data_IF_039814690336
#
_entry.id   IF_039814690336
#
_cell.length_a   1.000
_cell.length_b   1.000
_cell.length_c   1.000
_cell.angle_alpha   90.00
_cell.angle_beta   90.00
_cell.angle_gamma   90.00
#
_symmetry.space_group_name_H-M   'P 1'
#
loop_
_entity.id
_entity.type
_entity.pdbx_description
1 polymer ?
#
# COMPACT_ATOMS: atom_id res chain seq x y z
N UNK A 1 22.63 33.15 -20.02
CA UNK A 1 23.79 32.38 -19.73
C UNK A 1 23.93 31.64 -18.53
N UNK A 2 22.78 30.40 -18.80
CA UNK A 2 22.73 29.35 -17.36
C UNK A 2 23.88 28.65 -17.66
N UNK A 3 24.69 27.98 -16.56
CA UNK A 3 25.56 27.23 -16.66
C UNK A 3 24.85 26.10 -16.30
N UNK A 4 24.69 24.76 -17.11
CA UNK A 4 24.29 23.42 -16.37
C UNK A 4 25.87 22.67 -16.08
N UNK A 5 25.10 22.55 -14.50
CA UNK A 5 26.50 21.77 -13.70
C UNK A 5 25.91 19.90 -14.32
N UNK A 6 27.19 19.53 -14.93
CA UNK A 6 26.90 17.94 -15.03
C UNK A 6 27.41 17.62 -13.72
N UNK A 7 26.83 16.67 -12.92
CA UNK A 7 27.00 16.35 -11.90
C UNK A 7 27.16 15.12 -12.46
N UNK A 8 29.15 14.42 -12.38
CA UNK A 8 29.50 13.16 -12.45
C UNK A 8 29.33 12.67 -11.44
N UNK A 9 28.21 11.30 -11.46
CA UNK A 9 28.04 10.22 -10.43
C UNK A 9 29.28 9.58 -10.07
N UNK A 10 29.75 9.26 -8.68
CA UNK A 10 30.43 8.73 -8.37
C UNK A 10 29.76 7.91 -7.71
N UNK A 11 30.26 6.67 -8.19
CA UNK A 11 29.62 5.31 -7.32
C UNK A 11 30.69 4.73 -6.58
N UNK A 12 30.40 5.17 -4.97
CA UNK A 12 31.37 4.49 -4.01
C UNK A 12 30.43 2.98 -3.54
N UNK A 13 30.94 2.20 -4.31
CA UNK A 13 30.92 0.89 -3.65
C UNK A 13 31.80 0.66 -2.68
N UNK A 14 31.61 0.71 -1.35
CA UNK A 14 32.59 0.01 -0.60
C UNK A 14 31.72 -1.15 0.09
N UNK A 15 32.37 -2.42 0.43
CA UNK A 15 32.49 -2.94 1.18
C UNK A 15 31.50 -3.77 1.89
N UNK A 16 30.50 -5.35 1.40
CA UNK A 16 30.60 -6.33 2.56
C UNK A 16 30.11 -7.47 1.33
N UNK A 17 31.22 -8.34 1.83
CA UNK A 17 31.59 -9.82 1.06
C UNK A 17 30.49 -10.70 1.10
N UNK A 18 30.20 -11.08 0.31
CA UNK A 18 29.78 -12.67 0.40
C UNK A 18 28.66 -13.20 0.93
N UNK A 19 27.88 -13.06 -0.08
CA UNK A 19 26.61 -14.41 -0.37
C UNK A 19 26.52 -14.78 -1.64
N UNK A 20 26.56 -15.65 -2.09
CA UNK A 20 25.86 -16.59 -3.45
C UNK A 20 25.52 -15.87 -4.76
N UNK A 21 26.19 -15.48 -5.67
CA UNK A 21 25.84 -15.76 -6.68
C UNK A 21 24.14 -15.62 -7.33
N UNK A 22 23.40 -14.49 -7.18
CA UNK A 22 22.20 -14.47 -8.20
C UNK A 22 22.68 -13.55 -8.93
N UNK A 23 22.99 -13.85 -10.25
CA UNK A 23 23.02 -12.68 -11.14
C UNK A 23 21.69 -12.14 -11.60
N UNK A 24 21.74 -10.89 -11.23
CA UNK A 24 20.68 -10.10 -11.21
C UNK A 24 21.01 -9.01 -12.25
N UNK A 25 20.45 -9.43 -13.61
CA UNK A 25 20.34 -8.52 -14.55
C UNK A 25 19.69 -7.38 -14.54
N UNK A 26 20.47 -6.20 -14.31
CA UNK A 26 19.67 -5.03 -14.08
C UNK A 26 19.72 -4.44 -15.75
N UNK A 27 18.40 -3.95 -16.30
CA UNK A 27 18.53 -3.29 -17.12
C UNK A 27 18.14 -2.06 -17.00
N UNK A 28 18.58 -0.58 -17.34
CA UNK A 28 18.04 0.32 -17.17
C UNK A 28 17.94 0.95 -18.83
N UNK A 29 16.79 1.30 -18.84
CA UNK A 29 15.99 2.32 -19.53
C UNK A 29 15.57 3.43 -19.57
N UNK A 30 15.82 4.48 -20.11
CA UNK A 30 15.77 5.92 -20.34
C UNK A 30 14.34 5.96 -21.17
N UNK A 31 13.04 6.05 -20.69
CA UNK A 31 12.10 6.08 -21.46
C UNK A 31 12.15 7.49 -22.01
N UNK A 32 11.22 7.90 -22.82
CA UNK A 32 11.09 9.26 -23.41
C UNK A 32 10.93 10.49 -22.61
N UNK A 33 10.39 10.30 -21.46
CA UNK A 33 9.76 11.48 -20.77
C UNK A 33 10.97 11.45 -20.03
N UNK A 34 12.14 10.72 -19.47
CA UNK A 34 13.35 10.64 -18.49
C UNK A 34 12.98 9.76 -17.31
N UNK A 35 12.04 9.22 -16.97
CA UNK A 35 11.87 7.55 -16.44
C UNK A 35 13.54 6.60 -16.65
N UNK A 36 13.37 6.12 -15.43
CA UNK A 36 14.58 5.13 -15.39
C UNK A 36 13.85 4.46 -14.97
N UNK A 37 13.40 2.97 -15.84
CA UNK A 37 12.68 2.70 -16.12
C UNK A 37 14.12 1.10 -15.22
N UNK A 38 13.76 0.65 -14.18
CA UNK A 38 14.91 -0.72 -13.58
C UNK A 38 13.99 -2.09 -13.85
N UNK A 39 14.53 -2.63 -14.70
CA UNK A 39 13.99 -4.16 -15.21
C UNK A 39 14.93 -5.04 -13.61
N UNK A 40 14.23 -5.74 -13.02
CA UNK A 40 14.91 -6.59 -12.21
C UNK A 40 14.00 -7.76 -12.56
N UNK A 41 15.05 -9.17 -12.73
CA UNK A 41 15.04 -10.35 -13.50
C UNK A 41 15.18 -11.50 -12.01
N UNK A 42 14.44 -11.20 -11.14
CA UNK A 42 14.16 -12.26 -10.02
C UNK A 42 13.54 -13.85 -10.61
N UNK A 43 14.45 -14.76 -10.44
CA UNK A 43 14.45 -16.41 -10.53
C UNK A 43 14.23 -16.58 -12.20
N UNK A 44 14.21 -17.94 -12.41
CA UNK A 44 13.98 -18.76 -13.41
C UNK A 44 12.75 -18.19 -14.30
N UNK A 45 11.47 -17.94 -13.80
CA UNK A 45 10.93 -18.03 -14.81
C UNK A 45 9.40 -16.56 -14.13
N UNK A 46 10.72 -15.48 -13.55
CA UNK A 46 9.97 -13.89 -13.64
C UNK A 46 9.77 -13.74 -14.96
N UNK A 47 8.67 -12.77 -15.34
CA UNK A 47 8.33 -12.29 -16.04
C UNK A 47 8.31 -11.07 -15.58
N UNK A 48 9.68 -9.89 -16.17
CA UNK A 48 9.35 -8.48 -16.10
C UNK A 48 9.28 -7.81 -17.25
N UNK A 49 8.06 -7.18 -17.37
CA UNK A 49 7.40 -6.51 -18.23
C UNK A 49 8.18 -4.97 -17.79
N UNK A 50 8.46 -3.85 -18.55
CA UNK A 50 8.75 -2.64 -18.23
C UNK A 50 7.59 -2.74 -18.10
N UNK A 51 6.73 -1.88 -17.11
CA UNK A 51 5.34 -1.31 -16.34
C UNK A 51 5.85 0.46 -17.37
N UNK A 52 4.99 0.43 -18.80
CA UNK A 52 4.55 1.66 -19.18
C UNK A 52 4.09 2.86 -17.78
N UNK A 53 5.05 3.63 -17.92
CA UNK A 53 4.55 5.26 -16.92
C UNK A 53 3.51 5.32 -17.77
N UNK A 54 2.88 5.47 -19.05
CA UNK A 54 1.96 6.08 -19.90
C UNK A 54 0.42 5.18 -19.12
N UNK A 55 0.65 3.60 -18.52
CA UNK A 55 -0.43 3.12 -18.46
C UNK A 55 -0.57 3.43 -16.82
N UNK A 56 0.46 3.82 -15.72
CA UNK A 56 -0.27 4.05 -14.66
C UNK A 56 -0.70 5.66 -14.80
N UNK A 57 -0.05 6.59 -15.54
CA UNK A 57 -0.64 7.81 -15.96
C UNK A 57 -2.36 8.06 -16.70
N UNK A 58 -2.41 6.85 -17.94
CA UNK A 58 -3.69 6.75 -18.42
C UNK A 58 -4.50 6.04 -17.16
N UNK A 59 -4.13 5.01 -15.95
CA UNK A 59 -5.08 4.56 -14.72
C UNK A 59 -5.06 5.86 -13.59
N UNK A 60 -4.65 7.12 -13.60
CA UNK A 60 -5.26 7.87 -12.75
C UNK A 60 -6.37 8.17 -12.98
N UNK A 61 -7.35 7.93 -11.79
CA UNK A 61 -8.77 8.63 -11.48
C UNK A 61 -8.87 9.74 -12.13
N UNK A 62 -9.70 9.73 -13.45
CA UNK A 62 -9.67 10.93 -14.25
C UNK A 62 -10.34 12.01 -13.41
N UNK A 63 -10.33 13.12 -12.80
CA UNK A 63 -10.60 14.01 -11.90
C UNK A 63 -9.43 15.05 -11.68
N UNK A 64 -9.93 16.15 -10.72
CA UNK A 64 -8.94 16.91 -10.17
C UNK A 64 -7.93 16.37 -9.41
N UNK A 65 -6.72 15.65 -9.43
CA UNK A 65 -5.93 15.19 -8.32
C UNK A 65 -6.16 16.08 -7.19
N UNK A 66 -6.45 15.03 -6.49
CA UNK A 66 -6.39 15.71 -4.83
C UNK A 66 -5.40 16.00 -4.26
N UNK A 67 -4.34 15.80 -4.45
CA UNK A 67 -2.65 15.83 -4.25
C UNK A 67 -2.37 17.34 -5.01
N UNK A 68 -2.86 17.73 -6.34
CA UNK A 68 -2.49 19.15 -7.16
C UNK A 68 -3.53 20.22 -6.30
N UNK A 69 -4.21 19.88 -5.65
CA UNK A 69 -5.24 20.52 -4.68
C UNK A 69 -4.00 21.95 -3.81
N UNK A 70 -4.21 23.43 -3.82
CA UNK A 70 -3.35 23.59 -2.71
C UNK A 70 -3.73 23.01 -1.56
N UNK A 71 -4.67 22.06 -1.28
CA UNK A 71 -5.29 21.83 -0.19
C UNK A 71 -5.09 19.93 -0.34
N UNK A 72 -4.31 19.66 -0.48
CA UNK A 72 -3.97 18.22 -0.46
C UNK A 72 -4.45 17.26 0.78
N UNK A 73 -6.10 16.36 0.58
CA UNK A 73 -6.00 16.39 1.73
C UNK A 73 -5.19 15.07 2.51
N UNK A 74 -4.67 13.86 1.56
CA UNK A 74 -3.46 13.20 1.83
C UNK A 74 -2.48 14.09 2.28
N UNK A 75 -1.96 15.07 2.89
CA UNK A 75 -0.65 15.29 2.91
C UNK A 75 -1.14 16.54 3.56
N UNK A 76 -2.12 17.02 3.60
CA UNK A 76 -2.65 18.33 4.91
C UNK A 76 -3.98 17.92 5.37
N UNK A 77 -4.58 18.81 6.61
CA UNK A 77 -4.91 18.66 7.53
C UNK A 77 -5.99 19.41 7.78
N UNK A 78 -7.28 19.82 6.64
CA UNK A 78 -8.68 20.42 6.18
C UNK A 78 -9.00 20.18 7.72
N UNK A 79 -9.31 21.90 8.31
CA UNK A 79 -9.98 22.20 9.46
C UNK A 79 -11.44 22.38 8.92
N UNK A 80 -11.88 22.97 7.69
CA UNK A 80 -13.22 22.88 7.17
C UNK A 80 -12.90 23.15 5.48
N UNK A 81 -13.57 22.48 5.36
CA UNK A 81 -13.72 22.30 3.51
C UNK A 81 -14.03 23.35 2.61
N UNK A 82 -15.53 23.89 3.22
CA UNK A 82 -16.00 25.37 2.83
C UNK A 82 -15.39 26.12 2.85
N UNK A 83 -14.49 26.23 4.07
CA UNK A 83 -13.51 27.64 4.24
C UNK A 83 -11.91 27.42 3.21
N UNK A 84 -11.43 26.06 3.14
CA UNK A 84 -10.07 25.47 2.67
C UNK A 84 -9.26 25.55 3.29
N UNK A 85 -9.03 25.65 4.99
CA UNK A 85 -8.22 26.01 5.91
C UNK A 85 -7.76 24.32 5.96
N UNK A 86 -6.18 25.04 5.82
CA UNK A 86 -5.14 24.74 6.15
C UNK A 86 -4.80 24.25 7.89
N UNK A 87 -5.03 23.55 8.23
CA UNK A 87 -4.34 23.41 9.73
C UNK A 87 -2.75 22.74 9.94
N UNK A 88 -2.92 22.27 8.84
CA UNK A 88 -1.19 21.01 9.16
C UNK A 88 -1.19 20.48 7.39
N UNK A 89 0.26 20.67 7.34
CA UNK A 89 0.40 20.26 5.88
C UNK A 89 1.62 18.77 5.80
N UNK A 90 2.11 18.29 6.86
CA UNK A 90 3.02 17.64 7.41
C UNK A 90 2.40 15.77 7.45
N UNK A 91 0.85 15.64 6.83
CA UNK A 91 0.39 14.06 6.71
C UNK A 91 1.14 13.70 5.40
N UNK A 92 1.03 12.18 5.67
CA UNK A 92 1.58 10.95 4.90
C UNK A 92 0.90 10.01 4.79
N UNK A 93 0.26 10.00 3.33
CA UNK A 93 -0.87 8.94 2.94
C UNK A 93 0.16 7.38 3.08
N UNK A 94 -0.49 6.40 3.67
CA UNK A 94 -0.36 5.04 3.84
C UNK A 94 -1.50 4.10 3.06
N UNK A 95 -2.31 3.75 4.06
CA UNK A 95 -3.48 3.19 3.86
C UNK A 95 -4.50 3.42 2.27
N UNK A 96 -5.08 2.30 1.42
CA UNK A 96 -5.87 2.68 1.13
C UNK A 96 -7.04 1.22 0.92
N UNK A 97 -8.31 1.43 0.87
CA UNK A 97 -9.22 0.88 0.57
C UNK A 97 -10.89 1.14 0.69
N UNK A 98 -11.53 0.42 -0.64
CA UNK A 98 -12.98 0.64 -1.04
C UNK A 98 -13.60 0.08 -0.46
N UNK A 99 -14.45 0.94 -0.18
CA UNK A 99 -15.79 1.26 0.68
C UNK A 99 -17.54 1.34 0.21
N UNK A 100 -17.68 0.26 -0.85
CA UNK A 100 -18.97 0.47 -1.75
C UNK A 100 -18.74 1.72 -2.81
N UNK A 101 -19.07 2.65 -2.95
CA UNK A 101 -18.77 3.72 -3.66
C UNK A 101 -17.35 4.74 -3.60
N UNK A 102 -17.36 4.90 -2.15
CA UNK A 102 -15.87 5.47 -1.70
C UNK A 102 -14.62 4.96 -1.66
N UNK A 103 -13.43 5.90 -1.88
CA UNK A 103 -12.19 5.32 -1.62
C UNK A 103 -11.43 6.17 -0.22
N UNK A 104 -11.10 5.34 0.73
CA UNK A 104 -10.72 5.55 1.83
C UNK A 104 -9.39 5.23 2.32
N UNK A 105 -8.42 6.78 2.32
CA UNK A 105 -7.02 6.55 2.18
C UNK A 105 -6.85 6.78 3.97
N UNK A 106 -6.24 6.26 4.54
CA UNK A 106 -5.21 6.84 5.85
C UNK A 106 -3.95 7.59 5.29
N UNK A 107 -3.32 8.44 6.62
CA UNK A 107 -2.19 9.39 6.75
C UNK A 107 -2.00 9.52 8.05
N UNK A 108 -0.96 9.24 8.22
CA UNK A 108 -0.01 9.77 9.97
C UNK A 108 0.62 11.26 9.46
N UNK A 109 0.53 11.67 10.38
CA UNK A 109 1.02 13.21 10.87
C UNK A 109 2.69 12.68 11.02
N UNK A 110 3.40 12.97 10.28
CA UNK A 110 4.79 13.36 10.09
C UNK A 110 5.52 13.83 11.51
N UNK A 111 4.64 15.18 11.78
CA UNK A 111 5.54 15.53 13.19
C UNK A 111 4.98 14.56 14.57
N UNK A 112 4.31 13.99 14.74
CA UNK A 112 4.29 13.06 15.17
C UNK A 112 3.40 14.17 16.49
N UNK A 113 2.37 15.12 16.21
CA UNK A 113 1.97 16.03 17.04
C UNK A 113 0.52 15.95 17.39
N UNK A 114 0.03 15.22 15.81
CA UNK A 114 -1.46 14.93 15.49
C UNK A 114 -1.61 13.87 15.43
N UNK A 115 -3.40 13.61 15.58
CA UNK A 115 -3.29 12.30 15.46
C UNK A 115 -3.54 11.96 13.96
N UNK A 116 -3.82 10.60 13.45
CA UNK A 116 -3.63 10.14 12.18
C UNK A 116 -5.03 10.08 11.94
N UNK A 117 -5.41 10.67 10.09
CA UNK A 117 -6.20 10.65 9.65
C UNK A 117 -7.23 9.82 9.09
N UNK A 118 -8.20 9.60 8.19
CA UNK A 118 -9.00 9.24 7.34
C UNK A 118 -9.69 10.07 6.07
N UNK A 119 -9.38 10.03 5.04
CA UNK A 119 -9.97 10.56 4.00
C UNK A 119 -10.74 9.70 3.43
N UNK A 120 -11.90 10.34 2.89
CA UNK A 120 -12.95 9.67 2.21
C UNK A 120 -12.89 10.26 0.89
N UNK A 121 -12.97 9.62 -0.39
CA UNK A 121 -13.06 10.38 -1.92
C UNK A 121 -14.48 9.27 -2.25
N UNK A 122 -14.67 9.62 -3.37
CA UNK A 122 -15.69 8.91 -4.42
C UNK A 122 -14.85 8.35 -5.65
N UNK A 123 -15.21 7.28 -6.38
CA UNK A 123 -14.51 6.76 -7.33
C UNK A 123 -14.15 7.77 -7.92
N UNK A 124 -14.43 8.24 -8.21
CA UNK A 124 -14.16 9.86 -9.35
C UNK A 124 -12.81 10.64 -8.60
N UNK A 125 -12.37 10.12 -7.47
CA UNK A 125 -11.36 10.93 -7.10
C UNK A 125 -12.03 12.53 -6.17
N UNK A 126 -13.25 12.80 -6.22
CA UNK A 126 -13.87 13.63 -5.59
C UNK A 126 -13.63 13.44 -3.99
N UNK A 127 -13.07 14.25 -3.52
CA UNK A 127 -13.18 14.39 -2.08
C UNK A 127 -14.34 14.58 -1.02
N UNK A 128 -14.61 13.88 -0.51
CA UNK A 128 -15.66 14.01 0.28
C UNK A 128 -15.52 14.92 2.03
N UNK A 129 -15.01 14.04 2.11
CA UNK A 129 -14.59 14.55 4.33
C UNK A 129 -13.47 13.53 4.63
N UNK A 130 -12.94 14.43 6.05
CA UNK A 130 -12.05 13.38 6.42
C UNK A 130 -12.15 13.59 8.10
N UNK A 131 -11.63 12.64 8.60
CA UNK A 131 -12.16 12.01 9.96
C UNK A 131 -10.38 11.73 10.84
N UNK A 132 -10.30 12.65 11.73
CA UNK A 132 -9.43 12.47 13.00
C UNK A 132 -9.87 11.12 13.22
N UNK A 133 -8.69 10.22 13.60
CA UNK A 133 -8.92 9.28 14.47
C UNK A 133 -8.52 9.36 16.15
N UNK A 134 -8.66 8.28 16.62
CA UNK A 134 -8.54 7.97 17.96
C UNK A 134 -6.95 8.17 18.61
N UNK A 135 -6.26 8.30 17.63
CA UNK A 135 -4.33 7.79 17.81
C UNK A 135 -3.90 8.46 16.66
N UNK A 136 -2.81 8.51 17.12
CA UNK A 136 -1.14 8.43 16.27
C UNK A 136 -0.58 7.71 15.59
N UNK A 137 -0.77 6.82 14.84
CA UNK A 137 0.00 5.69 14.60
C UNK A 137 0.83 5.94 13.20
N UNK A 138 1.26 5.14 12.98
CA UNK A 138 1.61 5.29 11.80
C UNK A 138 0.22 4.76 10.48
N UNK A 139 -0.56 3.98 11.01
CA UNK A 139 -1.78 3.91 10.09
C UNK A 139 -1.12 2.93 8.72
N UNK A 140 -0.56 2.56 8.99
CA UNK A 140 0.50 1.61 7.03
C UNK A 140 -0.67 0.85 6.40
N UNK A 141 -1.92 0.43 6.62
CA UNK A 141 -3.10 -0.46 6.06
C UNK A 141 -4.51 0.01 6.88
N UNK A 142 -5.32 0.21 5.81
CA UNK A 142 -6.77 0.01 5.97
C UNK A 142 -7.79 -1.34 5.45
N UNK A 143 -8.17 -1.62 5.94
CA UNK A 143 -9.14 -2.92 5.23
C UNK A 143 -10.85 -2.59 5.68
N UNK A 144 -11.34 -2.89 4.43
CA UNK A 144 -13.14 -3.29 4.56
C UNK A 144 -13.32 -4.21 4.57
N UNK A 145 -14.06 -4.72 5.90
CA UNK A 145 -14.39 -6.03 6.40
C UNK A 145 -16.18 -5.72 5.90
N UNK A 146 -16.73 -6.03 4.73
CA UNK A 146 -18.02 -6.10 4.49
C UNK A 146 -18.92 -6.97 5.10
N UNK A 147 -18.24 -7.74 5.40
CA UNK A 147 -19.62 -8.89 6.28
C UNK A 147 -19.43 -8.43 7.36
N UNK A 148 -18.67 -7.47 8.25
CA UNK A 148 -19.15 -7.21 9.36
C UNK A 148 -19.50 -5.88 9.97
N UNK A 149 -18.98 -4.80 8.63
CA UNK A 149 -19.70 -3.50 8.38
C UNK A 149 -18.32 -2.84 9.71
N UNK A 150 -16.92 -3.06 9.12
CA UNK A 150 -16.11 -3.15 10.37
C UNK A 150 -14.85 -2.57 9.11
N UNK A 151 -14.24 -1.08 9.90
CA UNK A 151 -12.96 -0.84 8.94
C UNK A 151 -11.90 -1.25 9.84
N UNK A 152 -10.69 -2.18 9.34
CA UNK A 152 -9.45 -2.14 10.07
C UNK A 152 -8.16 -1.43 9.90
N UNK A 153 -7.79 -0.98 10.83
CA UNK A 153 -6.57 -0.04 11.15
C UNK A 153 -5.57 -0.32 11.95
N UNK A 154 -4.52 -0.01 11.54
CA UNK A 154 -3.46 -0.79 12.28
C UNK A 154 -3.29 0.36 13.75
N UNK A 155 -2.92 0.27 14.74
CA UNK A 155 -2.45 0.93 16.09
C UNK A 155 -1.27 0.93 16.52
N UNK A 156 -0.97 1.45 17.96
CA UNK A 156 0.64 1.03 18.12
C UNK A 156 1.11 -0.19 18.55
N UNK A 157 1.88 -0.98 18.43
CA UNK A 157 2.59 -1.92 18.80
C UNK A 157 2.15 -2.84 18.15
N UNK A 158 1.65 -2.73 17.01
CA UNK A 158 1.34 -4.22 16.47
C UNK A 158 -0.28 -4.70 16.89
N UNK A 159 -0.92 -3.40 17.14
CA UNK A 159 -2.41 -3.88 17.31
C UNK A 159 -3.11 -3.79 16.25
N UNK A 160 -4.21 -4.16 16.41
CA UNK A 160 -5.49 -3.22 15.73
C UNK A 160 -6.13 -2.60 16.41
N UNK A 161 -7.21 -1.51 15.66
CA UNK A 161 -8.19 -0.92 15.70
C UNK A 161 -9.36 -1.36 14.80
N UNK A 162 -10.90 -1.32 14.89
CA UNK A 162 -11.90 -1.60 14.11
C UNK A 162 -12.80 -0.43 14.79
N UNK A 163 -13.36 0.38 13.17
CA UNK A 163 -14.42 0.90 13.55
C UNK A 163 -15.65 0.95 12.59
N UNK A 164 -16.80 1.03 13.03
CA UNK A 164 -18.09 1.07 12.50
C UNK A 164 -18.03 1.76 11.12
N UNK A 165 -17.97 0.84 10.02
CA UNK A 165 -17.96 1.46 8.52
C UNK A 165 -19.31 2.43 8.40
N UNK A 166 -20.60 2.90 8.97
CA UNK A 166 -20.94 3.98 9.02
C UNK A 166 -20.42 4.85 9.85
N UNK A 167 -19.68 4.91 10.38
CA UNK A 167 -19.03 6.28 10.69
C UNK A 167 -18.26 6.96 9.87
N UNK A 168 -17.83 5.94 8.74
CA UNK A 168 -17.75 7.03 7.60
C UNK A 168 -17.90 7.23 6.58
N UNK A 169 -19.34 7.15 6.74
CA UNK A 169 -20.51 7.83 5.93
C UNK A 169 -21.51 8.39 6.96
N UNK A 170 -20.96 9.14 7.88
CA UNK A 170 -21.30 10.27 8.91
C UNK A 170 -20.48 11.71 8.48
N UNK A 171 -20.69 12.22 7.21
CA UNK A 171 -20.20 13.48 6.99
C UNK A 171 -20.47 14.82 7.97
N UNK A 172 -21.45 14.32 9.14
CA UNK A 172 -21.40 15.57 10.49
C UNK A 172 -20.17 14.64 10.80
N UNK A 173 -19.68 13.84 11.25
CA UNK A 173 -18.77 14.18 12.15
C UNK A 173 -17.11 14.12 11.63
N UNK A 174 -16.19 14.83 12.49
CA UNK A 174 -14.92 15.33 12.44
C UNK A 174 -14.12 14.40 12.96
N UNK A 175 -14.59 13.41 14.13
CA UNK A 175 -13.36 12.63 14.81
C UNK A 175 -14.69 11.10 14.67
N UNK A 176 -13.64 10.11 14.86
CA UNK A 176 -14.26 8.93 15.19
C UNK A 176 -13.44 8.02 15.86
N UNK A 177 -14.32 7.32 16.82
CA UNK A 177 -13.54 6.68 17.29
C UNK A 177 -13.89 4.97 17.42
N UNK A 178 -12.41 4.47 17.72
CA UNK A 178 -12.40 2.75 17.47
C UNK A 178 -13.80 2.21 18.33
N UNK A 179 -14.56 1.46 17.51
CA UNK A 179 -15.41 0.46 18.26
C UNK A 179 -14.88 -0.86 19.10
N UNK A 180 -13.69 -1.34 18.40
CA UNK A 180 -12.64 -2.40 19.33
C UNK A 180 -11.67 -1.53 19.09
N UNK A 181 -10.77 -1.71 19.92
CA UNK A 181 -9.41 -0.76 20.46
C UNK A 181 -8.52 -2.04 20.75
N UNK A 182 -7.08 -1.26 20.75
CA UNK A 182 -5.87 -2.08 20.77
C UNK A 182 -6.25 -3.80 20.97
N UNK A 183 -6.68 -4.04 19.20
CA UNK A 183 -7.07 -6.00 19.60
C UNK A 183 -5.32 -6.35 19.49
N UNK A 184 -5.09 -7.04 19.94
CA UNK A 184 -4.26 -7.81 19.88
C UNK A 184 -3.77 -9.37 18.68
N UNK A 185 -2.66 -8.79 18.12
CA UNK A 185 -2.90 -9.93 16.86
C UNK A 185 -1.85 -11.37 17.26
N UNK A 186 -1.15 -11.16 18.82
CA UNK A 186 -0.17 -12.25 19.18
C UNK A 186 0.87 -12.20 18.45
N UNK A 187 1.85 -12.30 19.50
CA UNK A 187 3.44 -12.14 19.51
C UNK A 187 4.25 -12.78 18.13
N UNK A 188 3.50 -13.12 16.44
CA UNK A 188 4.20 -13.60 15.77
C UNK A 188 4.51 -12.95 14.61
N UNK A 189 3.99 -11.39 14.59
CA UNK A 189 4.49 -10.52 13.85
C UNK A 189 6.09 -9.74 14.60
N UNK A 190 6.34 -10.04 15.77
CA UNK A 190 7.08 -9.61 16.47
C UNK A 190 8.36 -10.51 16.00
N UNK A 191 9.34 -9.77 15.42
CA UNK A 191 10.52 -10.22 15.26
C UNK A 191 11.54 -9.44 16.74
N UNK A 192 11.65 -10.43 17.44
CA UNK A 192 12.10 -10.20 18.79
C UNK A 192 13.55 -9.80 18.93
N UNK A 193 14.45 -9.51 17.63
CA UNK A 193 15.70 -9.26 17.61
C UNK A 193 15.63 -7.43 17.51
N UNK A 194 14.64 -6.99 16.87
CA UNK A 194 14.26 -5.26 16.59
C UNK A 194 13.06 -5.16 17.31
N UNK A 195 12.78 -4.71 18.24
CA UNK A 195 11.04 -3.79 18.55
C UNK A 195 10.44 -2.63 17.44
N UNK A 196 11.27 -2.36 17.07
CA UNK A 196 10.87 -1.34 16.01
C UNK A 196 10.48 -1.86 14.49
N UNK A 197 10.47 -2.94 14.64
CA UNK A 197 9.53 -3.76 13.64
C UNK A 197 8.36 -4.47 13.95
N UNK A 198 7.75 -4.04 14.40
CA UNK A 198 6.42 -4.50 15.12
C UNK A 198 5.03 -4.04 15.05
N UNK A 199 5.75 -2.80 13.74
CA UNK A 199 4.29 -2.52 13.05
C UNK A 199 3.31 -3.18 11.80
N UNK A 200 2.63 -3.27 11.81
CA UNK A 200 1.89 -4.07 10.86
C UNK A 200 1.91 -2.61 9.63
N UNK A 201 2.74 -3.25 8.57
CA UNK A 201 2.41 -2.72 7.36
C UNK A 201 1.28 -2.55 6.30
N UNK A 202 0.57 -3.43 6.47
CA UNK A 202 -0.72 -3.77 5.67
C UNK A 202 -1.99 -4.57 6.04
N UNK A 203 -3.10 -3.83 5.29
CA UNK A 203 -4.04 -5.30 5.62
C UNK A 203 -4.26 -5.19 4.53
N UNK A 204 -5.30 -6.91 4.73
CA UNK A 204 -6.17 -6.75 3.31
C UNK A 204 -7.09 -7.81 4.01
N UNK A 205 -8.56 -7.52 3.40
CA UNK A 205 -9.34 -8.65 3.59
C UNK A 205 -10.04 -9.32 2.46
N UNK A 206 -9.83 -10.48 2.50
CA UNK A 206 -10.11 -11.67 1.09
C UNK A 206 -11.14 -12.89 1.89
N UNK A 207 -12.34 -13.52 1.59
CA UNK A 207 -13.09 -14.32 1.80
C UNK A 207 -13.47 -14.15 3.03
N UNK A 208 -13.78 -12.97 3.47
CA UNK A 208 -14.59 -13.28 5.01
C UNK A 208 -12.94 -13.27 6.09
N UNK A 209 -11.99 -13.38 5.71
CA UNK A 209 -10.48 -13.77 6.67
C UNK A 209 -9.83 -12.24 6.47
N UNK A 210 -9.28 -11.70 7.36
CA UNK A 210 -8.35 -10.83 7.80
C UNK A 210 -6.67 -10.85 7.75
N UNK A 211 -6.30 -10.46 6.67
CA UNK A 211 -4.73 -10.52 6.62
C UNK A 211 -3.90 -9.60 6.78
N UNK A 212 -2.79 -9.95 7.89
CA UNK A 212 -1.78 -8.82 8.33
C UNK A 212 -1.16 -9.24 8.02
N UNK A 213 0.19 -8.25 7.41
CA UNK A 213 1.24 -8.21 7.00
C UNK A 213 1.87 -6.86 7.61
N UNK A 214 3.26 -7.26 7.51
CA UNK A 214 4.87 -7.21 7.97
C UNK A 214 5.52 -6.29 7.02
N UNK A 215 6.04 -5.44 7.54
CA UNK A 215 7.53 -5.09 6.45
C UNK A 215 8.84 -5.41 7.35
N UNK A 216 9.94 -5.71 5.64
CA UNK A 216 10.96 -5.93 6.14
C UNK A 216 11.32 -5.71 5.04
N UNK A 217 12.56 -5.21 5.10
CA UNK A 217 13.42 -4.02 3.90
C UNK A 217 14.34 -5.39 3.57
N UNK A 218 15.08 -6.09 4.51
CA UNK A 218 16.15 -7.24 3.90
C UNK A 218 15.83 -8.33 3.31
N UNK A 219 14.84 -9.50 4.95
CA UNK A 219 14.50 -10.48 4.89
C UNK A 219 12.91 -10.39 3.92
N UNK A 220 12.64 -11.89 3.61
CA UNK A 220 10.83 -12.03 3.45
C UNK A 220 10.12 -11.75 4.57
N UNK A 221 9.13 -10.41 3.99
CA UNK A 221 7.97 -10.06 5.36
C UNK A 221 7.25 -11.51 5.74
N UNK A 222 6.31 -10.88 6.32
CA UNK A 222 5.24 -11.90 6.98
C UNK A 222 3.98 -11.33 7.05
N UNK A 223 2.93 -12.77 6.67
CA UNK A 223 1.36 -12.67 6.48
C UNK A 223 0.81 -13.67 7.21
N UNK A 224 -0.13 -12.83 8.32
CA UNK A 224 -0.97 -13.76 9.86
C UNK A 224 -2.09 -13.89 8.84
N UNK A 225 -3.12 -14.80 8.91
CA UNK A 225 -4.36 -14.80 9.03
C UNK A 225 -5.49 -15.19 9.83
N UNK A 226 -6.25 -14.44 9.42
CA UNK A 226 -7.74 -14.68 10.72
C UNK A 226 -8.79 -15.06 10.60
N UNK A 227 -9.27 -15.73 11.06
CA UNK A 227 -11.03 -15.81 11.07
C UNK A 227 -11.50 -14.41 11.65
N UNK A 228 -12.70 -14.07 11.45
CA UNK A 228 -12.96 -12.61 12.10
C UNK A 228 -14.85 -13.05 13.08
N UNK A 229 -15.00 -13.18 14.00
CA UNK A 229 -16.08 -13.30 14.55
C UNK A 229 -16.27 -12.42 15.78
N UNK A 230 -17.85 -12.04 15.68
CA UNK A 230 -18.64 -11.52 16.84
C UNK A 230 -19.82 -11.99 17.51
N UNK A 231 -19.58 -12.30 18.71
CA UNK A 231 -20.76 -13.30 19.58
C UNK A 231 -21.90 -12.26 19.33
N UNK A 232 -22.60 -12.81 20.06
CA UNK A 232 -24.06 -12.46 20.29
C UNK A 232 -23.87 -11.08 21.34
N UNK A 233 -22.66 -11.09 22.16
CA UNK A 233 -22.74 -10.29 22.78
C UNK A 233 -21.71 -8.72 22.31
N UNK A 234 -21.65 -9.11 21.25
CA UNK A 234 -20.75 -7.80 20.41
C UNK A 234 -19.43 -8.10 20.90
N UNK A 235 -19.03 -8.86 21.21
CA UNK A 235 -17.48 -9.31 21.50
C UNK A 235 -16.86 -9.74 20.19
N UNK A 236 -15.78 -9.17 19.73
CA UNK A 236 -14.80 -9.56 18.51
C UNK A 236 -14.03 -10.50 18.74
N UNK A 237 -13.76 -11.46 18.47
CA UNK A 237 -12.52 -12.12 18.08
C UNK A 237 -11.93 -12.22 16.88
N UNK A 238 -10.32 -12.58 17.24
CA UNK A 238 -9.85 -12.59 16.19
C UNK A 238 -9.09 -14.36 16.09
N UNK A 239 -8.91 -15.13 15.31
CA UNK A 239 -9.36 -16.74 15.18
C UNK A 239 -8.06 -16.77 14.36
N UNK A 240 -6.86 -17.26 14.75
CA UNK A 240 -5.42 -17.48 14.32
C UNK A 240 -5.46 -18.84 12.97
N UNK A 241 -5.40 -18.08 12.15
CA UNK A 241 -5.57 -19.35 10.86
C UNK A 241 -4.25 -19.94 10.50
N UNK A 242 -3.37 -19.44 10.04
CA UNK A 242 -2.18 -19.45 9.53
C UNK A 242 -1.32 -18.40 9.18
N UNK A 243 -0.13 -18.83 8.21
CA UNK A 243 0.89 -17.59 8.02
C UNK A 243 1.39 -17.81 6.64
N UNK A 244 2.12 -17.04 6.05
CA UNK A 244 2.72 -17.17 4.64
C UNK A 244 3.97 -16.13 5.04
N UNK A 245 4.84 -16.57 4.05
CA UNK A 245 6.26 -15.37 3.64
C UNK A 245 6.35 -14.68 2.72
N UNK A 246 6.26 -13.77 2.46
CA UNK A 246 6.00 -12.93 1.14
C UNK A 246 7.77 -12.35 0.98
N UNK A 247 7.34 -11.63 -0.37
CA UNK A 247 8.96 -11.01 -0.70
C UNK A 247 9.27 -9.75 0.19
N UNK A 248 10.21 -8.88 0.57
CA UNK A 248 10.46 -8.16 0.93
C UNK A 248 10.11 -6.57 0.44
N UNK A 249 9.95 -5.63 1.12
CA UNK A 249 9.79 -4.24 0.64
C UNK A 249 8.30 -4.48 0.86
N UNK A 250 7.09 -5.71 0.65
CA UNK A 250 5.73 -5.13 0.74
C UNK A 250 5.27 -4.44 1.72
N UNK A 251 4.87 -3.05 1.24
CA UNK A 251 3.54 -1.97 1.79
C UNK A 251 1.91 -2.42 1.09
N UNK A 252 1.95 -2.98 0.59
CA UNK A 252 0.78 -3.69 0.52
C UNK A 252 0.47 -5.09 -0.40
N UNK A 253 -1.11 -5.14 0.29
CA UNK A 253 -1.49 -6.22 -0.11
C UNK A 253 -3.24 -6.65 -1.05
N UNK A 254 -3.26 -6.92 -2.15
CA UNK A 254 -4.74 -7.50 -2.05
C UNK A 254 -4.80 -9.12 -3.21
N UNK A 255 -6.09 -9.39 -3.04
CA UNK A 255 -6.44 -10.46 -3.70
C UNK A 255 -7.08 -10.13 -5.02
N UNK A 256 -7.00 -11.13 -6.33
CA UNK A 256 -7.65 -10.96 -7.50
C UNK A 256 -8.11 -12.13 -7.69
N UNK A 257 -9.94 -12.57 -8.20
CA UNK A 257 -10.14 -13.52 -8.14
C UNK A 257 -10.48 -13.43 -9.90
N UNK A 258 -9.87 -14.52 -11.04
CA UNK A 258 -10.63 -14.45 -12.28
C UNK A 258 -10.47 -15.97 -12.77
N UNK A 259 -12.03 -15.99 -13.26
CA UNK A 259 -12.68 -17.51 -13.10
C UNK A 259 -12.69 -18.09 -11.67
N UNK A 260 -11.76 -19.46 -12.08
CA UNK A 260 -11.48 -20.20 -10.90
C UNK A 260 -9.74 -20.26 -10.35
N UNK A 261 -9.12 -19.12 -11.29
CA UNK A 261 -7.64 -18.74 -10.82
C UNK A 261 -7.86 -17.47 -9.25
N UNK A 262 -6.84 -17.87 -9.10
CA UNK A 262 -6.74 -16.74 -7.74
C UNK A 262 -5.25 -16.31 -7.61
N UNK A 263 -5.24 -14.70 -7.83
CA UNK A 263 -3.96 -14.05 -8.00
C UNK A 263 -4.48 -13.29 -7.01
N UNK A 264 -2.62 -13.39 -5.69
CA UNK A 264 -2.05 -12.52 -5.01
C UNK A 264 -1.35 -11.07 -5.54
N UNK A 265 -1.81 -10.08 -5.40
CA UNK A 265 -1.17 -8.39 -5.74
C UNK A 265 -0.27 -8.31 -4.30
N UNK A 266 1.26 -7.58 -4.70
CA UNK A 266 1.97 -7.26 -4.21
C UNK A 266 2.72 -5.78 -4.16
N UNK A 267 2.67 -4.53 -3.86
CA UNK A 267 3.03 -3.34 -3.78
C UNK A 267 4.55 -3.43 -2.94
N UNK A 268 5.50 -3.07 -3.70
CA UNK A 268 6.62 -3.26 -2.80
C UNK A 268 7.47 -1.98 -3.06
N UNK A 269 7.94 -1.23 -1.76
CA UNK A 269 9.07 0.07 -2.04
C UNK A 269 9.69 0.07 -0.97
N UNK A 270 10.59 0.66 -1.58
CA UNK A 270 11.22 1.76 -0.24
C UNK A 270 12.47 2.13 -0.85
N UNK A 271 12.20 3.70 -0.61
CA UNK A 271 13.38 4.77 -0.70
C UNK A 271 12.65 5.55 -1.25
N UNK A 272 13.40 6.93 -1.53
CA UNK A 272 12.74 8.29 -2.31
C UNK A 272 12.89 7.97 -3.67
N UNK A 273 14.68 7.20 -4.00
CA UNK A 273 15.03 7.35 -5.41
C UNK A 273 15.13 5.85 -6.06
N UNK A 274 14.14 5.08 -5.65
CA UNK A 274 14.12 4.08 -6.17
C UNK A 274 12.62 3.36 -6.44
N UNK A 275 12.80 2.79 -7.61
CA UNK A 275 11.10 2.34 -8.01
C UNK A 275 10.84 1.66 -7.30
N UNK A 276 9.72 1.55 -7.47
CA UNK A 276 8.51 0.56 -6.73
C UNK A 276 8.28 -0.63 -7.84
N UNK A 277 8.02 -2.02 -7.05
CA UNK A 277 7.46 -2.94 -7.93
C UNK A 277 6.10 -3.19 -7.22
N UNK A 278 5.03 -3.68 -8.73
CA UNK A 278 4.05 -4.13 -8.54
C UNK A 278 3.97 -6.01 -8.91
N UNK A 279 4.00 -6.57 -8.16
CA UNK A 279 4.45 -8.14 -8.50
C UNK A 279 3.01 -8.77 -7.75
N UNK A 280 3.23 -9.80 -8.99
CA UNK A 280 1.51 -10.24 -8.82
C UNK A 280 1.70 -12.08 -9.17
N UNK A 281 1.57 -13.08 -8.46
CA UNK A 281 1.66 -14.31 -8.12
C UNK A 281 0.48 -15.06 -8.35
N UNK A 282 -0.04 -16.28 -8.63
CA UNK A 282 -1.13 -17.40 -9.01
C UNK A 282 -1.18 -17.32 -7.28
N UNK A 283 -2.22 -17.32 -6.45
CA UNK A 283 -3.11 -17.80 -5.07
C UNK A 283 -3.42 -18.89 -5.02
N UNK A 284 -2.61 -19.93 -3.56
CA UNK A 284 -2.86 -21.06 -3.51
C UNK A 284 -2.67 -21.01 -1.98
N UNK A 285 -3.81 -21.04 -1.25
CA UNK A 285 -3.98 -21.51 0.31
C UNK A 285 -2.86 -22.50 0.76
N UNK A 286 -1.98 -23.70 -0.06
CA UNK A 286 -1.60 -24.39 0.17
C UNK A 286 0.18 -23.69 0.10
N UNK A 287 0.63 -22.55 -0.21
CA UNK A 287 1.69 -21.89 -0.25
C UNK A 287 2.06 -20.55 0.65
N UNK A 288 3.20 -21.47 1.30
CA UNK A 288 3.45 -20.78 2.56
C UNK A 288 4.80 -19.72 2.61
N UNK A 289 5.38 -19.86 1.16
CA UNK A 289 6.03 -18.75 0.85
C UNK A 289 6.67 -18.25 -0.75
N UNK A 290 6.03 -16.95 -0.87
CA UNK A 290 5.86 -16.10 -2.07
C UNK A 290 7.63 -16.06 -2.04
N UNK A 291 8.38 -16.57 -2.49
CA UNK A 291 9.72 -15.76 -3.20
C UNK A 291 9.60 -16.20 -5.24
N UNK A 292 11.09 -16.04 -5.27
CA UNK A 292 11.31 -15.99 -6.93
C UNK A 292 11.47 -17.78 -6.93
N UNK A 293 10.72 -18.67 -6.50
CA UNK A 293 10.83 -19.96 -6.99
C UNK A 293 9.34 -19.89 -7.65
N UNK A 294 8.32 -19.05 -7.19
CA UNK A 294 7.27 -19.34 -7.63
C UNK A 294 6.83 -17.83 -9.18
N UNK A 295 6.04 -18.50 -9.66
CA UNK A 295 5.48 -18.00 -10.94
C UNK A 295 4.99 -16.86 -10.62
N UNK A 296 5.37 -15.34 -11.16
CA UNK A 296 5.17 -14.44 -11.12
C UNK A 296 5.36 -12.78 -11.93
N UNK A 297 3.98 -12.45 -12.56
CA UNK A 297 4.85 -11.02 -13.45
C UNK A 297 4.78 -9.96 -12.26
N UNK A 298 5.90 -8.80 -12.59
CA UNK A 298 6.70 -8.03 -12.17
C UNK A 298 6.43 -6.39 -13.09
N UNK A 299 6.02 -5.25 -12.70
CA UNK A 299 5.81 -4.40 -13.20
C UNK A 299 6.68 -3.07 -12.26
N UNK A 300 7.54 -2.57 -12.82
CA UNK A 300 7.69 -1.27 -12.14
C UNK A 300 6.99 -0.14 -12.10
N UNK A 301 6.59 0.63 -10.87
CA UNK A 301 6.28 1.46 -10.56
C UNK A 301 7.09 3.05 -9.64
N UNK A 302 6.51 3.92 -9.84
CA UNK A 302 6.52 4.95 -9.67
C UNK A 302 7.47 4.70 -8.10
N UNK A 303 8.53 5.81 -7.55
CA UNK A 303 8.76 5.21 -6.33
C UNK A 303 7.46 5.35 -5.12
N UNK A 304 8.01 5.11 -3.98
CA UNK A 304 7.13 5.59 -2.75
C UNK A 304 5.91 4.64 -2.80
N UNK A 305 5.46 3.70 -3.63
CA UNK A 305 4.33 2.89 -3.82
C UNK A 305 3.92 2.24 -2.08
N UNK A 306 2.58 2.86 -1.55
CA UNK A 306 2.04 1.78 -0.32
C UNK A 306 1.16 1.16 -0.61
N UNK A 307 -0.25 1.01 0.16
CA UNK A 307 -1.13 -0.35 0.00
C UNK A 307 -2.03 0.24 -1.69
N UNK A 308 -2.24 -1.39 -2.19
CA UNK A 308 -3.14 -1.62 -3.02
C UNK A 308 -4.36 -2.12 -2.36
N UNK A 309 -5.53 -2.01 -3.41
CA UNK A 309 -6.36 -2.36 -2.78
C UNK A 309 -7.38 -3.02 -4.20
N UNK A 310 -8.63 -3.41 -4.20
CA UNK A 310 -9.22 -4.18 -5.09
C UNK A 310 -10.78 -3.92 -5.07
N UNK A 311 -10.96 -3.45 -6.34
CA UNK A 311 -12.63 -3.70 -6.83
C UNK A 311 -13.11 -4.05 -8.12
N UNK A 312 -13.99 -4.95 -7.82
CA UNK A 312 -14.06 -5.84 -8.79
C UNK A 312 -13.44 -5.92 -9.96
N UNK A 313 -12.87 -5.50 -11.03
CA UNK A 313 -11.39 -5.36 -11.88
C UNK A 313 -10.75 -4.30 -11.97
N UNK A 314 -10.73 -3.32 -10.90
CA UNK A 314 -10.06 -2.02 -10.65
C UNK A 314 -8.70 -2.27 -9.70
N UNK A 315 -7.76 -1.86 -9.50
CA UNK A 315 -6.62 -2.16 -9.24
C UNK A 315 -6.76 -0.50 -8.04
N UNK A 316 -6.87 -0.27 -7.23
CA UNK A 316 -6.14 0.93 -7.06
C UNK A 316 -4.79 1.02 -6.32
N UNK A 317 -4.03 2.04 -6.23
CA UNK A 317 -2.63 2.18 -5.66
C UNK A 317 -2.23 3.50 -5.12
N UNK A 318 -1.76 3.35 -4.34
CA UNK A 318 -1.52 5.06 -3.38
C UNK A 318 0.03 4.88 -2.99
N UNK A 319 0.47 6.39 -3.49
CA UNK A 319 1.98 6.67 -3.60
C UNK A 319 1.92 7.66 -2.21
N UNK A 320 3.06 7.74 -1.42
CA UNK A 320 3.13 8.94 -0.51
C UNK A 320 4.24 9.60 -0.79
N UNK A 321 4.68 9.89 -2.29
CA UNK A 321 6.12 10.51 -2.72
C UNK A 321 5.62 11.75 -3.12
N UNK A 322 4.25 12.11 -3.03
CA UNK A 322 4.12 13.75 -2.79
C UNK A 322 3.67 14.40 -1.19
N UNK A 323 3.97 13.71 -0.86
CA UNK A 323 3.64 13.93 0.45
C UNK A 323 5.00 15.29 0.77
N UNK A 324 4.79 16.19 1.77
CA UNK A 324 6.05 17.18 1.89
C UNK A 324 7.03 16.95 2.11
N UNK A 325 6.81 15.56 2.83
CA UNK A 325 8.04 15.25 3.96
C UNK A 325 9.04 15.09 2.64
N UNK A 326 8.38 14.03 1.95
CA UNK A 326 9.00 13.28 0.10
C UNK A 326 9.51 14.15 -0.65
N UNK A 327 8.79 15.43 -0.94
CA UNK A 327 8.91 16.34 -1.99
C UNK A 327 10.63 16.50 -2.31
N UNK A 328 10.51 16.45 -3.43
CA UNK A 328 11.89 15.93 -4.41
C UNK A 328 12.71 14.71 -4.22
N UNK A 329 11.72 13.69 -4.28
CA UNK A 329 12.30 12.65 -4.68
C UNK A 329 11.94 12.99 -6.36
N UNK A 330 12.70 11.89 -7.12
CA UNK A 330 12.76 11.86 -8.63
C UNK A 330 11.23 11.58 -9.36
N UNK A 331 10.15 11.07 -8.39
CA UNK A 331 9.34 10.91 -9.11
C UNK A 331 8.06 11.05 -8.36
N UNK A 332 7.58 12.04 -8.05
CA UNK A 332 6.30 12.83 -7.13
C UNK A 332 5.25 12.22 -7.41
N UNK A 333 4.45 10.92 -7.44
CA UNK A 333 3.62 10.64 -8.29
C UNK A 333 2.31 10.94 -7.00
N UNK A 334 1.26 12.32 -7.15
CA UNK A 334 0.16 12.44 -6.33
C UNK A 334 -1.18 12.50 -6.43
N UNK A 335 -1.21 11.07 -7.30
CA UNK A 335 -2.44 10.59 -7.26
C UNK A 335 -2.68 9.19 -7.45
N UNK A 336 -4.02 8.63 -6.86
CA UNK A 336 -4.59 7.02 -6.92
C UNK A 336 -4.71 6.62 -8.05
N UNK A 337 -3.96 5.23 -8.31
CA UNK A 337 -3.74 5.14 -9.70
C UNK A 337 -4.81 4.22 -9.71
N UNK A 338 -5.35 3.87 -11.03
CA UNK A 338 -6.19 2.53 -11.30
C UNK A 338 -6.07 2.20 -12.44
N UNK A 339 -5.52 0.37 -11.97
CA UNK A 339 -5.08 -0.41 -13.04
C UNK A 339 -6.47 -1.14 -13.23
N UNK A 340 -6.62 -2.01 -14.84
CA UNK A 340 -7.31 -3.21 -15.17
C UNK A 340 -6.71 -4.23 -14.86
N UNK A 341 -7.31 -4.98 -13.54
CA UNK A 341 -6.25 -6.28 -13.46
C UNK A 341 -6.39 -7.51 -14.59
N UNK A 342 -7.31 -6.97 -15.50
CA UNK A 342 -7.48 -7.85 -16.63
C UNK A 342 -5.72 -7.87 -17.63
N UNK A 343 -5.50 -6.42 -17.38
CA UNK A 343 -4.03 -6.29 -18.31
C UNK A 343 -2.83 -6.90 -17.40
N UNK A 344 -3.17 -6.64 -16.05
CA UNK A 344 -1.65 -6.88 -15.62
C UNK A 344 -1.76 -8.08 -15.11
N UNK A 345 -2.70 -9.17 -15.22
CA UNK A 345 -2.59 -10.41 -15.02
C UNK A 345 -2.81 -11.12 -16.50
N UNK A 346 -2.39 -10.82 -17.42
CA UNK A 346 -2.68 -10.76 -19.10
C UNK A 346 -1.26 -12.19 -19.66
N UNK A 347 0.15 -11.33 -18.94
CA UNK A 347 1.76 -12.65 -19.22
C UNK A 347 1.27 -13.53 -18.07
N UNK A 348 0.70 -14.00 -17.15
CA UNK A 348 0.52 -14.94 -16.33
C UNK A 348 -0.68 -16.05 -17.36
N UNK A 349 -1.75 -15.30 -18.25
CA UNK A 349 -2.27 -15.88 -18.59
C UNK A 349 -1.80 -16.65 -20.23
N UNK A 350 -0.90 -15.87 -20.58
CA UNK A 350 -0.21 -15.95 -21.73
C UNK A 350 0.79 -17.27 -21.62
N UNK A 351 1.08 -17.72 -21.21
CA UNK A 351 2.27 -18.63 -20.43
C UNK A 351 1.89 -20.35 -20.28
N UNK A 352 0.10 -20.35 -19.91
CA UNK A 352 0.10 -21.70 -19.58
C UNK A 352 -0.27 -22.58 -21.21
N UNK A 353 -0.11 -22.27 -22.20
CA UNK A 353 -0.19 -22.47 -23.67
C UNK A 353 1.21 -23.22 -24.25
#
# INVERSE_FOLDING_TARGET
>A
MVRKRKRKFVSLIAGASIIATMASYCSCKITKNGYISTTYKIGKETIVDDFDMDAFENGIISGESFLYTKYAPFSSRINDLSAKTIIQDDMVPQGLTIMGDYILTTSYDHSGLNNSMVYVMNKKGEYINSYILDMDSHVGGIAYDKKNELVWIPSHSGKLNAYMASDFLDFSKKEIKAIYSNIDIGNGLLNYKNPLKNSIAFLSIYNDELFVGSFSVVSTGLVKKYDISIDDEKKLKLTYKGMFNIPNKVQGMTFYKKNDNEYIVFSRSFGRNTSSILQIFSYNENIDNYDSSIQSVTYTAPAMMEQVSLDSNCLYVIFESAAKIYRGCEDEFDSICVLDMDDVIEPLLKKRY
#
